data_IF_437167141791
#
_entry.id   IF_437167141791
#
_cell.length_a   1.000
_cell.length_b   1.000
_cell.length_c   1.000
_cell.angle_alpha   90.00
_cell.angle_beta   90.00
_cell.angle_gamma   90.00
#
_symmetry.space_group_name_H-M   'P 1'
#
loop_
_entity.id
_entity.type
_entity.pdbx_description
1 polymer ?
#
# COMPACT_ATOMS: atom_id res chain seq x y z
N UNK A 1 31.39 27.92 -2.22
CA UNK A 1 30.11 27.20 -2.95
C UNK A 1 29.11 27.00 -1.98
N UNK A 2 29.66 26.48 -0.77
CA UNK A 2 28.82 25.77 -0.06
C UNK A 2 27.95 26.32 0.42
N UNK A 3 28.09 27.43 1.09
CA UNK A 3 27.30 28.49 2.39
C UNK A 3 26.15 28.80 1.47
N UNK A 4 25.58 29.25 0.19
CA UNK A 4 24.32 29.76 -0.03
C UNK A 4 23.70 28.48 -0.89
N UNK A 5 23.88 26.64 -0.43
CA UNK A 5 23.39 26.24 -0.77
C UNK A 5 22.52 25.13 0.29
N UNK A 6 22.55 25.27 1.68
CA UNK A 6 22.05 24.81 2.21
C UNK A 6 20.39 25.07 2.47
N UNK A 7 19.66 25.89 2.61
CA UNK A 7 18.77 26.66 2.01
C UNK A 7 18.21 25.55 0.33
N UNK A 8 18.79 25.44 -0.34
CA UNK A 8 18.63 24.93 -1.87
C UNK A 8 18.31 23.42 -1.56
N UNK A 9 19.56 22.92 -0.71
CA UNK A 9 19.93 20.97 -0.19
C UNK A 9 18.28 21.02 0.30
N UNK A 10 18.00 21.56 1.54
CA UNK A 10 16.81 21.26 2.22
C UNK A 10 15.34 21.44 1.52
N UNK A 11 15.73 22.39 0.47
CA UNK A 11 14.14 21.94 -0.57
C UNK A 11 14.79 20.99 -1.55
N UNK A 12 15.72 20.40 -1.70
CA UNK A 12 15.93 19.30 -2.48
C UNK A 12 15.59 18.13 -2.23
N UNK A 13 15.47 18.46 -0.71
CA UNK A 13 15.29 17.32 0.29
C UNK A 13 13.42 16.99 0.37
N UNK A 14 13.29 18.23 0.80
CA UNK A 14 12.05 18.16 0.62
C UNK A 14 11.48 17.91 -0.56
N UNK A 15 12.34 18.09 -1.72
CA UNK A 15 11.47 17.02 -3.32
C UNK A 15 11.41 15.97 -3.01
N UNK A 16 12.55 15.55 -2.92
CA UNK A 16 12.75 13.83 -2.38
C UNK A 16 12.18 13.39 -1.56
N UNK A 17 11.64 13.99 -0.63
CA UNK A 17 10.45 13.08 0.08
C UNK A 17 9.06 12.35 -0.67
N UNK A 18 9.13 13.66 -1.54
CA UNK A 18 7.88 12.82 -2.26
C UNK A 18 7.80 12.42 -4.07
N UNK A 19 9.87 11.42 -4.25
CA UNK A 19 9.83 10.78 -5.05
C UNK A 19 10.72 9.99 -4.89
N UNK A 20 11.76 9.57 -3.53
CA UNK A 20 12.19 8.17 -3.57
C UNK A 20 11.97 7.81 -2.45
N UNK A 21 11.70 6.43 -2.77
CA UNK A 21 11.36 5.45 -1.66
C UNK A 21 12.29 4.81 -0.90
N UNK A 22 13.93 5.51 -1.68
CA UNK A 22 15.23 4.73 -0.81
C UNK A 22 16.11 5.83 -1.02
N UNK A 23 17.27 6.22 -0.24
CA UNK A 23 18.35 7.19 -0.78
C UNK A 23 19.69 5.65 -1.19
N UNK A 24 20.32 6.43 -2.20
CA UNK A 24 21.56 6.08 -2.48
C UNK A 24 22.64 6.27 -1.47
N UNK A 25 23.32 5.08 -1.04
CA UNK A 25 24.33 5.55 -0.05
C UNK A 25 25.14 6.84 -0.61
N UNK A 26 25.48 7.53 -1.81
CA UNK A 26 26.40 8.55 -1.84
C UNK A 26 25.39 9.49 -1.84
N UNK A 27 24.09 9.23 -1.87
CA UNK A 27 23.55 10.61 -1.86
C UNK A 27 23.45 10.85 0.21
N UNK A 28 23.09 9.62 0.62
CA UNK A 28 22.88 9.45 2.23
C UNK A 28 24.53 10.17 2.67
N UNK A 29 25.50 9.58 2.40
CA UNK A 29 26.76 10.17 2.51
C UNK A 29 27.03 11.93 2.10
N UNK A 30 26.61 11.92 1.19
CA UNK A 30 26.38 14.06 0.85
C UNK A 30 25.61 14.70 2.03
N UNK A 31 24.28 13.89 2.50
CA UNK A 31 23.33 14.57 3.08
C UNK A 31 23.95 14.84 4.53
N UNK A 32 24.57 13.62 5.01
CA UNK A 32 25.45 13.82 6.43
C UNK A 32 26.33 14.52 6.41
N UNK A 33 27.38 14.85 5.54
CA UNK A 33 28.23 15.83 5.23
C UNK A 33 27.58 17.39 5.02
N UNK A 34 26.55 17.69 4.82
CA UNK A 34 25.47 18.49 4.40
C UNK A 34 25.55 18.98 5.96
N UNK A 35 24.52 18.15 6.57
CA UNK A 35 23.77 18.36 8.04
C UNK A 35 25.19 18.42 9.21
N UNK A 36 26.11 17.84 8.86
CA UNK A 36 27.65 18.02 9.81
C UNK A 36 28.04 19.71 9.80
N UNK A 37 28.13 20.23 8.74
CA UNK A 37 28.39 21.33 8.14
C UNK A 37 27.97 22.43 9.24
N UNK A 38 29.02 23.36 9.63
CA UNK A 38 28.55 24.63 10.20
C UNK A 38 27.98 25.66 9.82
N UNK A 39 27.40 25.43 8.09
CA UNK A 39 26.45 26.33 8.04
C UNK A 39 25.51 25.79 8.09
N UNK A 40 25.13 24.31 8.09
CA UNK A 40 23.59 23.66 9.04
C UNK A 40 23.87 24.69 10.12
N UNK A 41 24.73 24.17 11.22
CA UNK A 41 24.30 24.48 12.17
C UNK A 41 24.22 26.58 12.45
N UNK A 42 24.80 27.05 11.76
CA UNK A 42 24.61 28.47 11.42
C UNK A 42 22.85 28.99 11.31
N UNK A 43 22.42 28.07 10.23
CA UNK A 43 20.96 28.36 9.59
C UNK A 43 20.00 27.83 10.61
N UNK A 44 20.35 26.76 11.34
CA UNK A 44 18.95 26.41 12.36
C UNK A 44 19.74 27.10 14.16
N UNK A 45 20.86 27.47 13.90
CA UNK A 45 20.84 28.49 15.25
C UNK A 45 19.45 29.96 15.57
N UNK A 46 19.66 30.51 16.75
CA UNK A 46 18.72 31.45 16.81
C UNK A 46 18.92 32.31 16.20
N UNK A 47 18.13 33.38 15.31
CA UNK A 47 18.71 35.15 14.09
C UNK A 47 18.85 33.88 12.96
N UNK A 48 18.89 32.56 13.05
CA UNK A 48 19.58 32.05 11.43
C UNK A 48 18.21 31.43 10.54
N UNK A 49 18.34 31.10 9.19
CA UNK A 49 17.33 31.37 8.45
C UNK A 49 16.04 30.25 8.66
N UNK A 50 16.63 29.28 9.50
CA UNK A 50 15.67 28.33 9.75
C UNK A 50 15.03 28.36 11.51
N UNK A 51 16.06 29.57 12.12
CA UNK A 51 15.36 29.17 13.45
C UNK A 51 14.05 28.80 13.89
N UNK A 52 13.83 28.43 15.05
CA UNK A 52 13.02 27.54 15.28
C UNK A 52 11.95 26.29 14.93
N UNK A 53 12.98 26.14 13.54
CA UNK A 53 12.18 24.51 13.22
C UNK A 53 13.63 23.52 13.43
N UNK A 54 13.10 22.86 14.57
CA UNK A 54 13.84 21.52 14.85
C UNK A 54 14.44 22.17 16.13
N UNK A 55 16.00 20.84 16.83
CA UNK A 55 16.28 21.00 17.63
C UNK A 55 17.88 22.38 17.03
N UNK A 56 17.98 23.11 17.99
CA UNK A 56 19.43 23.82 17.90
C UNK A 56 20.61 22.92 18.29
N UNK A 57 20.64 21.49 18.36
CA UNK A 57 21.59 20.57 18.26
C UNK A 57 20.95 19.33 17.76
N UNK A 58 21.71 18.86 16.56
CA UNK A 58 21.31 17.83 16.52
C UNK A 58 22.53 16.61 16.04
N UNK A 59 21.95 14.98 16.35
CA UNK A 59 22.91 13.84 15.93
C UNK A 59 22.21 13.50 14.52
N UNK A 60 23.30 12.71 14.37
CA UNK A 60 23.07 12.19 12.75
C UNK A 60 23.38 10.90 12.92
N UNK A 61 22.43 9.58 13.23
CA UNK A 61 23.14 8.32 12.52
C UNK A 61 22.44 7.53 11.63
N UNK A 62 23.08 6.77 11.12
CA UNK A 62 22.84 5.67 10.24
C UNK A 62 21.96 4.44 10.00
N UNK A 63 22.34 4.39 11.22
CA UNK A 63 22.21 2.33 11.04
C UNK A 63 20.92 2.29 12.43
N UNK A 64 20.38 3.54 12.49
CA UNK A 64 19.35 3.18 13.24
C UNK A 64 18.20 2.23 12.94
N UNK A 65 17.60 0.80 13.52
CA UNK A 65 16.15 0.36 13.14
C UNK A 65 15.22 1.32 13.41
N UNK A 66 14.23 0.53 12.67
CA UNK A 66 13.03 0.92 13.04
C UNK A 66 12.05 -0.94 13.45
N UNK A 67 11.58 -0.92 14.32
CA UNK A 67 10.58 -1.53 15.07
C UNK A 67 9.27 -2.04 14.29
N UNK A 68 8.67 -3.18 14.15
CA UNK A 68 7.69 -3.45 12.95
C UNK A 68 6.15 -2.40 13.30
N UNK A 69 6.06 -1.71 14.35
CA UNK A 69 5.22 -0.61 14.55
C UNK A 69 5.97 0.54 13.86
N UNK A 70 7.02 0.77 13.39
CA UNK A 70 7.29 2.03 12.83
C UNK A 70 8.32 2.93 13.94
N UNK A 71 8.61 2.58 14.88
CA UNK A 71 9.20 3.20 16.21
C UNK A 71 10.46 3.42 15.62
N UNK A 72 11.15 4.43 15.81
CA UNK A 72 12.99 4.78 15.05
C UNK A 72 13.66 4.25 16.71
N UNK A 73 14.33 3.37 16.68
CA UNK A 73 15.31 2.74 18.16
C UNK A 73 15.91 4.44 18.74
N UNK A 74 16.51 5.34 17.72
CA UNK A 74 17.31 6.04 18.47
C UNK A 74 16.53 7.63 18.31
N UNK A 75 15.34 7.68 17.93
CA UNK A 75 14.65 8.69 17.77
C UNK A 75 13.41 8.23 18.15
N UNK A 76 13.26 9.38 19.33
CA UNK A 76 11.78 9.25 20.31
C UNK A 76 10.48 9.50 19.46
N UNK A 77 10.51 9.26 18.46
CA UNK A 77 9.54 9.69 16.85
C UNK A 77 8.69 8.10 16.39
N UNK A 78 7.62 7.77 15.91
CA UNK A 78 7.21 6.89 14.96
C UNK A 78 6.96 7.61 13.75
N UNK A 79 7.95 6.31 12.88
CA UNK A 79 7.35 6.92 11.16
C UNK A 79 5.66 7.06 10.87
N UNK A 80 5.56 7.57 9.96
CA UNK A 80 4.16 8.65 10.03
C UNK A 80 3.75 7.73 8.67
N UNK A 81 2.24 7.35 8.96
CA UNK A 81 1.51 6.33 7.27
C UNK A 81 2.05 7.29 6.29
N UNK A 82 2.29 6.51 5.10
CA UNK A 82 2.12 7.30 4.18
C UNK A 82 0.49 6.74 3.31
N UNK A 83 0.03 8.04 2.92
CA UNK A 83 -1.38 7.47 2.51
C UNK A 83 -1.71 8.34 1.41
N UNK A 84 -2.59 8.13 0.79
CA UNK A 84 -2.59 9.07 -0.78
C UNK A 84 -3.97 9.45 0.03
N UNK A 85 -3.67 11.18 -0.76
CA UNK A 85 -4.60 12.03 0.15
C UNK A 85 -6.15 12.21 -0.90
N UNK A 86 -7.17 12.65 -0.38
CA UNK A 86 -8.53 12.29 -1.12
C UNK A 86 -8.21 12.39 -2.98
N UNK A 87 -7.17 13.83 -2.89
CA UNK A 87 -7.19 14.02 -4.36
C UNK A 87 -6.58 13.22 -5.30
N UNK A 88 -5.41 12.45 -4.56
CA UNK A 88 -4.85 11.98 -5.55
C UNK A 88 -5.52 10.42 -5.04
N UNK A 89 -6.28 9.67 -4.40
CA UNK A 89 -7.18 8.66 -4.47
C UNK A 89 -7.92 9.21 -5.60
N UNK A 90 -8.37 10.23 -6.19
CA UNK A 90 -9.80 10.31 -6.84
C UNK A 90 -9.22 10.26 -8.04
N UNK A 91 -7.75 10.86 -8.51
CA UNK A 91 -6.91 10.70 -9.52
C UNK A 91 -6.40 8.95 -9.83
N UNK A 92 -5.99 8.75 -8.98
CA UNK A 92 -6.23 7.32 -9.18
C UNK A 92 -7.47 6.28 -9.76
N UNK A 93 -8.17 6.80 -8.88
CA UNK A 93 -9.35 6.00 -9.52
C UNK A 93 -9.83 5.90 -11.24
N UNK A 94 -9.47 7.60 -11.44
CA UNK A 94 -9.99 7.99 -12.73
C UNK A 94 -8.68 7.21 -13.58
N UNK A 95 -7.90 7.46 -13.37
CA UNK A 95 -6.88 6.65 -14.13
C UNK A 95 -7.73 5.14 -14.67
N UNK A 96 -7.62 4.48 -13.37
CA UNK A 96 -8.44 3.18 -13.59
C UNK A 96 -9.76 2.82 -14.26
N UNK A 97 -10.22 4.04 -14.11
CA UNK A 97 -11.50 4.61 -15.03
C UNK A 97 -11.29 4.17 -16.61
N UNK A 98 -10.08 5.27 -16.73
CA UNK A 98 -9.38 4.96 -18.21
C UNK A 98 -8.98 3.95 -19.04
N UNK A 99 -8.19 3.11 -18.23
CA UNK A 99 -7.74 2.35 -18.43
C UNK A 99 -8.27 0.89 -18.77
N UNK A 100 -9.55 1.13 -18.05
CA UNK A 100 -10.60 0.16 -18.31
C UNK A 100 -11.71 0.49 -20.19
N UNK A 101 -11.71 1.47 -19.91
CA UNK A 101 -12.15 2.74 -21.01
C UNK A 101 -11.55 2.03 -22.34
N UNK A 102 -10.64 2.21 -22.01
CA UNK A 102 -9.46 1.69 -23.43
C UNK A 102 -9.35 0.21 -23.37
N UNK A 103 -9.84 -0.28 -22.55
CA UNK A 103 -10.46 -1.63 -23.12
C UNK A 103 -11.47 -2.52 -23.36
N UNK A 104 -12.79 -1.19 -23.88
CA UNK A 104 -13.90 -1.27 -24.22
C UNK A 104 -14.36 -2.46 -23.14
N UNK A 105 -14.40 -1.89 -21.90
CA UNK A 105 -15.22 -2.43 -20.82
C UNK A 105 -15.89 -1.80 -19.93
N UNK A 106 -16.09 -0.49 -20.26
CA UNK A 106 -16.35 0.64 -19.65
C UNK A 106 -18.02 0.42 -19.09
N UNK A 107 -18.90 -0.49 -20.03
CA UNK A 107 -19.88 -0.76 -19.45
C UNK A 107 -20.52 -1.81 -18.22
N UNK A 108 -19.96 -2.65 -18.21
CA UNK A 108 -19.71 -3.85 -17.14
C UNK A 108 -19.09 -3.35 -16.00
N UNK A 109 -18.27 -2.34 -16.54
CA UNK A 109 -17.57 -2.01 -15.02
C UNK A 109 -18.32 -0.97 -14.22
N UNK A 110 -18.53 0.26 -14.89
CA UNK A 110 -19.34 1.05 -14.36
C UNK A 110 -20.60 0.10 -13.85
N UNK A 111 -21.05 -0.85 -14.19
CA UNK A 111 -22.55 -1.60 -13.81
C UNK A 111 -22.07 -2.77 -11.96
N UNK A 112 -20.62 -2.94 -12.30
CA UNK A 112 -19.82 -3.72 -11.02
C UNK A 112 -19.26 -2.06 -9.79
N UNK A 113 -19.18 -0.51 -10.41
CA UNK A 113 -18.89 -0.14 -9.39
C UNK A 113 -19.90 1.01 -8.98
N UNK A 114 -21.31 0.74 -9.44
CA UNK A 114 -22.47 1.44 -9.19
C UNK A 114 -22.84 -0.04 -8.02
N UNK A 115 -23.02 -1.29 -8.45
CA UNK A 115 -23.05 -2.49 -6.89
C UNK A 115 -22.22 -2.04 -6.04
N UNK A 116 -21.05 -1.72 -5.99
CA UNK A 116 -19.86 -1.66 -5.53
C UNK A 116 -20.44 -0.83 -4.42
N UNK A 117 -20.36 0.46 -5.00
CA UNK A 117 -21.40 1.85 -3.92
C UNK A 117 -22.00 1.22 -3.16
N UNK A 118 -23.24 0.57 -4.06
CA UNK A 118 -24.69 0.16 -2.92
C UNK A 118 -24.32 -0.89 -2.17
N UNK A 119 -22.94 -1.74 -2.15
CA UNK A 119 -22.85 -2.61 -1.33
C UNK A 119 -21.18 -2.52 -1.31
N UNK A 120 -20.61 -1.80 0.01
CA UNK A 120 -19.27 -1.28 0.40
C UNK A 120 -18.68 -2.39 1.31
N UNK A 121 -17.38 -3.02 0.88
CA UNK A 121 -16.99 -3.84 1.35
C UNK A 121 -15.55 -3.79 1.92
N UNK A 122 -15.22 -3.88 3.07
CA UNK A 122 -14.09 -3.67 3.03
C UNK A 122 -12.85 -4.15 3.40
N UNK A 123 -12.65 -5.62 2.43
CA UNK A 123 -11.93 -6.25 2.53
C UNK A 123 -11.99 -6.82 1.00
N UNK A 124 -11.36 -6.76 0.00
CA UNK A 124 -11.50 -6.82 -1.27
C UNK A 124 -10.43 -8.38 -1.44
N UNK A 125 -10.74 -9.79 -1.74
CA UNK A 125 -9.97 -11.15 -1.67
C UNK A 125 -10.10 -11.69 -3.48
N UNK A 126 -8.77 -10.88 -4.11
CA UNK A 126 -8.70 -11.18 -5.83
C UNK A 126 -8.88 -13.41 -4.99
N UNK A 127 -9.75 -14.18 -5.27
CA UNK A 127 -9.68 -15.00 -5.21
C UNK A 127 -9.44 -16.13 -6.77
N UNK A 128 -8.48 -15.45 -7.87
CA UNK A 128 -8.20 -15.87 -8.68
C UNK A 128 -6.35 -16.18 -7.88
N UNK A 129 -5.96 -15.05 -7.63
CA UNK A 129 -4.63 -15.24 -6.77
C UNK A 129 -4.51 -16.23 -5.42
N UNK A 130 -5.62 -16.22 -4.93
CA UNK A 130 -5.51 -17.03 -3.53
C UNK A 130 -5.55 -18.79 -4.18
N UNK A 131 -6.58 -18.81 -5.05
CA UNK A 131 -6.42 -20.61 -5.48
C UNK A 131 -5.44 -20.75 -6.14
N UNK A 132 -4.39 -20.07 -7.14
CA UNK A 132 -3.50 -20.72 -7.89
C UNK A 132 -2.11 -20.78 -6.97
N UNK A 133 -2.43 -19.61 -5.73
CA UNK A 133 -1.64 -20.01 -5.09
C UNK A 133 -0.67 -20.34 -4.26
N UNK A 134 0.90 -21.37 -4.75
CA UNK A 134 1.82 -21.98 -4.90
C UNK A 134 1.29 -23.18 -5.52
N UNK A 135 0.59 -23.06 -6.46
CA UNK A 135 -0.24 -24.58 -7.45
C UNK A 135 0.18 -24.86 -8.43
N UNK A 136 1.82 -24.27 -9.06
CA UNK A 136 2.79 -24.64 -9.71
C UNK A 136 3.17 -25.87 -10.28
N UNK A 137 2.90 -26.89 -9.46
CA UNK A 137 3.36 -28.02 -9.74
C UNK A 137 2.34 -28.81 -10.71
N UNK A 138 2.82 -30.18 -11.32
CA UNK A 138 2.60 -30.90 -12.42
C UNK A 138 0.81 -31.17 -12.04
N UNK A 139 0.21 -31.50 -11.04
CA UNK A 139 -1.08 -31.37 -10.57
C UNK A 139 -1.46 -30.25 -9.45
N UNK A 140 -0.90 -29.16 -9.78
CA UNK A 140 -1.67 -28.15 -8.87
C UNK A 140 -2.60 -27.95 -9.89
N UNK A 141 -3.77 -26.50 -9.28
CA UNK A 141 -4.87 -26.68 -9.67
C UNK A 141 -5.53 -25.50 -8.95
N UNK A 142 -6.53 -24.71 -9.72
CA UNK A 142 -7.64 -23.99 -8.67
C UNK A 142 -8.32 -24.91 -7.37
N UNK A 143 -7.81 -24.23 -6.48
CA UNK A 143 -7.86 -24.52 -5.00
C UNK A 143 -9.53 -23.86 -4.58
N UNK A 144 -10.45 -24.50 -4.16
CA UNK A 144 -11.75 -23.57 -3.77
C UNK A 144 -11.68 -23.60 -2.04
N UNK A 145 -11.02 -24.64 -1.55
CA UNK A 145 -10.20 -24.67 -0.70
C UNK A 145 -9.50 -23.91 0.31
N UNK A 146 -8.69 -23.39 -0.74
CA UNK A 146 -7.65 -21.75 -0.12
C UNK A 146 -8.55 -20.72 -0.31
N UNK A 147 -9.74 -20.35 -1.11
CA UNK A 147 -10.29 -19.46 -1.26
C UNK A 147 -10.65 -19.23 0.41
N UNK A 148 -11.56 -20.45 0.55
CA UNK A 148 -12.46 -20.51 2.19
C UNK A 148 -11.12 -20.64 3.34
N UNK A 149 -10.20 -20.88 3.28
CA UNK A 149 -9.09 -20.98 4.19
C UNK A 149 -8.84 -19.21 4.54
N UNK A 150 -8.75 -18.21 3.60
CA UNK A 150 -8.28 -17.07 3.53
C UNK A 150 -9.59 -16.25 3.81
N UNK A 151 -10.60 -16.77 3.83
CA UNK A 151 -11.80 -16.39 3.97
C UNK A 151 -11.90 -16.22 5.55
N UNK A 152 -11.66 -17.46 5.94
CA UNK A 152 -11.55 -17.77 7.41
C UNK A 152 -10.78 -16.92 8.23
N UNK A 153 -9.69 -16.94 7.72
CA UNK A 153 -8.22 -16.31 8.44
C UNK A 153 -8.70 -14.42 8.91
N UNK A 154 -9.31 -14.06 7.52
CA UNK A 154 -9.58 -12.65 8.07
C UNK A 154 -11.00 -12.48 8.76
N UNK A 155 -11.91 -13.04 9.13
CA UNK A 155 -13.07 -13.51 9.84
C UNK A 155 -12.73 -13.64 11.06
N UNK A 156 -11.60 -14.22 11.43
CA UNK A 156 -10.72 -14.58 13.10
C UNK A 156 -9.87 -13.67 13.23
N UNK A 157 -8.92 -12.77 12.25
CA UNK A 157 -8.05 -11.74 12.30
C UNK A 157 -8.72 -10.28 12.98
N UNK A 158 -10.33 -10.25 11.62
CA UNK A 158 -10.75 -8.63 11.17
C UNK A 158 -12.17 -9.14 11.50
N UNK A 159 -12.76 -9.41 12.42
CA UNK A 159 -13.67 -10.13 13.15
C UNK A 159 -14.82 -8.91 12.44
N UNK A 160 -15.98 -8.92 11.87
CA UNK A 160 -16.91 -8.24 11.17
C UNK A 160 -16.93 -7.41 10.07
N UNK A 161 -15.47 -7.31 9.62
CA UNK A 161 -15.00 -6.81 8.33
C UNK A 161 -16.11 -7.49 7.12
N UNK A 162 -16.57 -6.70 6.48
CA UNK A 162 -17.60 -7.39 5.19
C UNK A 162 -16.12 -7.29 3.73
N UNK A 163 -16.52 -9.06 3.43
CA UNK A 163 -15.19 -9.05 2.68
C UNK A 163 -16.02 -9.17 1.00
N UNK A 164 -15.55 -9.13 0.47
CA UNK A 164 -15.89 -9.12 -1.29
C UNK A 164 -15.18 -10.18 -2.25
N UNK A 165 -15.36 -11.40 -2.48
CA UNK A 165 -14.18 -12.84 -3.04
C UNK A 165 -14.39 -12.11 -4.78
N UNK A 166 -13.50 -11.83 -5.61
CA UNK A 166 -13.94 -11.27 -6.95
C UNK A 166 -13.50 -12.84 -8.02
N UNK A 167 -14.35 -13.63 -8.37
CA UNK A 167 -14.17 -14.67 -9.06
C UNK A 167 -14.64 -14.09 -10.66
N UNK A 168 -13.56 -14.66 -11.58
CA UNK A 168 -14.03 -14.68 -13.34
C UNK A 168 -15.23 -16.17 -13.35
N UNK A 169 -16.12 -15.48 -14.09
CA UNK A 169 -17.37 -16.12 -14.27
C UNK A 169 -17.26 -17.71 -14.64
N UNK A 170 -15.98 -17.73 -15.56
CA UNK A 170 -15.84 -19.21 -16.03
C UNK A 170 -15.63 -20.16 -14.75
N UNK A 171 -14.97 -19.50 -13.71
CA UNK A 171 -14.43 -20.46 -12.28
C UNK A 171 -15.86 -20.71 -11.73
N UNK A 172 -16.76 -19.78 -11.48
CA UNK A 172 -18.11 -19.91 -11.06
C UNK A 172 -18.78 -21.24 -11.58
N UNK A 173 -18.43 -21.18 -13.12
CA UNK A 173 -19.45 -22.10 -13.42
C UNK A 173 -18.58 -23.82 -14.00
N UNK A 174 -17.56 -23.50 -13.61
CA UNK A 174 -16.99 -24.87 -14.30
C UNK A 174 -17.63 -26.26 -13.42
N UNK A 175 -17.17 -27.27 -13.54
CA UNK A 175 -17.64 -28.77 -13.40
C UNK A 175 -17.42 -29.02 -12.01
N UNK A 176 -16.10 -28.66 -11.60
CA UNK A 176 -15.77 -28.29 -10.13
C UNK A 176 -16.75 -27.63 -8.86
N UNK A 177 -17.14 -26.48 -9.53
CA UNK A 177 -17.56 -25.62 -9.28
C UNK A 177 -19.05 -25.85 -8.76
N UNK A 178 -19.71 -27.06 -9.56
CA UNK A 178 -21.19 -26.84 -9.90
C UNK A 178 -21.74 -28.56 -8.94
N UNK A 179 -20.30 -28.86 -9.14
CA UNK A 179 -20.46 -30.73 -8.70
C UNK A 179 -20.97 -30.55 -7.12
N UNK A 180 -22.13 -31.47 -7.19
CA UNK A 180 -23.37 -31.27 -6.01
C UNK A 180 -22.04 -31.80 -4.32
N UNK A 181 -21.96 -31.46 -3.20
CA UNK A 181 -20.82 -31.97 -2.46
C UNK A 181 -19.88 -31.31 -2.42
N UNK A 182 -19.32 -30.52 -3.25
CA UNK A 182 -17.72 -30.16 -3.34
C UNK A 182 -17.76 -28.66 -2.66
N UNK A 183 -16.27 -28.36 -2.82
CA UNK A 183 -16.25 -27.48 -1.49
C UNK A 183 -16.35 -26.12 -2.77
N UNK A 184 -16.11 -26.36 -3.48
CA UNK A 184 -16.69 -25.00 -4.66
C UNK A 184 -18.24 -25.09 -4.90
N UNK A 185 -19.10 -25.46 -4.88
CA UNK A 185 -20.70 -25.78 -4.77
C UNK A 185 -20.97 -25.17 -3.33
N UNK A 186 -20.57 -25.51 -2.76
CA UNK A 186 -20.39 -25.19 -1.11
C UNK A 186 -19.91 -23.32 -0.54
N UNK A 187 -18.94 -23.27 -1.00
CA UNK A 187 -18.59 -21.95 -0.95
C UNK A 187 -19.51 -20.94 -1.93
N UNK A 188 -19.70 -21.33 -2.77
CA UNK A 188 -20.73 -20.12 -3.71
C UNK A 188 -22.63 -19.90 -3.01
N UNK A 189 -22.24 -21.35 -2.68
CA UNK A 189 -23.29 -20.60 -1.62
C UNK A 189 -23.48 -20.39 -0.47
N UNK A 190 -22.20 -20.20 0.00
CA UNK A 190 -21.97 -19.29 1.02
C UNK A 190 -22.18 -18.11 0.32
N UNK A 191 -21.40 -17.81 -0.53
CA UNK A 191 -20.93 -16.16 -0.85
C UNK A 191 -22.58 -15.89 -1.67
N UNK A 192 -23.47 -16.85 -2.11
CA UNK A 192 -24.23 -15.85 -2.66
C UNK A 192 -25.22 -15.07 -1.32
N UNK A 193 -25.27 -16.58 -0.45
CA UNK A 193 -26.27 -16.10 1.01
C UNK A 193 -25.88 -14.78 1.32
N UNK A 194 -24.76 -14.36 1.22
CA UNK A 194 -23.99 -13.46 2.20
C UNK A 194 -24.48 -11.66 1.18
N UNK A 195 -25.02 -11.97 0.30
CA UNK A 195 -25.43 -10.89 -0.17
C UNK A 195 -26.71 -10.10 0.22
#
# INVERSE_FOLDING_TARGET
LIAKCFHAAYKVIGCMKGELVLLQTATLDLLQRIFESQEAKAHFAEGGALAGRGLSQWEITTDAAVSDDGTCEVADGQLRVIDLTPEEMSEFAKGIRNVVKERGKSAEFEQFVNWLDRNPREVMLDGANIALFGQNFAEGGWSFEQIQKVMNLVKEHEPGREQLVVLHVRRTNSPEAKRPGSQGAALLEQLRKDK
#
